data_IF_547290119236
#
_entry.id   IF_547290119236
#
_cell.length_a   1.000
_cell.length_b   1.000
_cell.length_c   1.000
_cell.angle_alpha   90.00
_cell.angle_beta   90.00
_cell.angle_gamma   90.00
#
_symmetry.space_group_name_H-M   'P 1'
#
loop_
_entity.id
_entity.type
_entity.pdbx_description
1 polymer ?
#
# COMPACT_ATOMS: atom_id res chain seq x y z
N UNK A 1 -29.94 40.83 84.49
CA UNK A 1 -30.84 39.44 85.02
C UNK A 1 -30.14 38.47 84.06
N UNK A 2 -29.29 37.50 83.89
CA UNK A 2 -29.00 36.48 83.22
C UNK A 2 -28.59 36.44 82.04
N UNK A 3 -28.21 35.30 81.59
CA UNK A 3 -26.97 34.17 82.02
C UNK A 3 -26.94 33.39 80.00
N UNK A 4 -25.63 33.02 80.00
CA UNK A 4 -25.62 31.90 78.78
C UNK A 4 -26.33 31.84 77.65
N UNK A 5 -25.84 30.55 76.96
CA UNK A 5 -24.33 30.18 76.09
C UNK A 5 -24.47 29.35 74.97
N UNK A 6 -23.95 29.15 74.25
CA UNK A 6 -23.30 28.14 73.37
C UNK A 6 -24.58 27.62 72.41
N UNK A 7 -24.30 27.24 70.95
CA UNK A 7 -23.07 26.91 70.32
C UNK A 7 -23.80 26.58 68.94
N UNK A 8 -23.22 26.50 67.86
CA UNK A 8 -22.91 25.45 66.41
C UNK A 8 -23.88 24.30 66.31
N UNK A 9 -24.25 24.24 64.87
CA UNK A 9 -23.78 23.85 64.06
C UNK A 9 -24.30 23.74 62.65
N UNK A 10 -24.13 24.10 60.95
CA UNK A 10 -24.44 23.13 60.47
C UNK A 10 -25.67 22.73 59.45
N UNK A 11 -25.48 22.87 58.04
CA UNK A 11 -26.95 22.80 57.06
C UNK A 11 -26.44 21.48 56.76
N UNK A 12 -27.74 21.49 55.87
CA UNK A 12 -27.02 21.07 54.78
C UNK A 12 -27.82 20.56 52.95
N UNK A 13 -27.02 20.74 52.13
CA UNK A 13 -27.02 20.37 50.56
C UNK A 13 -28.50 21.14 50.02
N UNK A 14 -27.51 21.87 48.78
CA UNK A 14 -27.86 21.68 47.31
C UNK A 14 -29.41 21.74 46.45
N UNK A 15 -29.98 22.60 45.75
CA UNK A 15 -30.98 22.85 45.05
C UNK A 15 -30.25 23.23 43.71
N UNK A 16 -30.12 22.83 42.48
CA UNK A 16 -29.77 23.21 41.24
C UNK A 16 -30.89 24.37 40.51
N UNK A 17 -30.58 25.35 40.05
CA UNK A 17 -31.08 25.53 38.58
C UNK A 17 -30.11 26.76 38.30
N UNK A 18 -29.70 26.52 36.79
CA UNK A 18 -28.64 27.25 36.02
C UNK A 18 -29.01 29.22 35.90
N UNK A 19 -28.04 29.46 36.06
CA UNK A 19 -27.63 30.78 35.07
C UNK A 19 -26.48 31.26 34.38
N UNK A 20 -26.32 31.10 32.91
CA UNK A 20 -24.93 31.27 32.55
C UNK A 20 -24.08 32.73 32.62
N UNK A 21 -23.33 32.46 33.25
CA UNK A 21 -22.38 33.71 33.07
C UNK A 21 -21.02 33.62 33.45
N UNK A 22 -19.82 33.98 32.49
CA UNK A 22 -18.68 34.19 32.51
C UNK A 22 -17.55 33.27 32.68
N UNK A 23 -17.24 33.00 31.70
CA UNK A 23 -15.96 32.43 31.82
C UNK A 23 -14.56 32.58 32.68
N UNK A 24 -14.82 31.98 33.62
CA UNK A 24 -13.44 31.68 34.89
C UNK A 24 -12.13 30.99 34.12
N UNK A 25 -11.33 31.94 33.68
CA UNK A 25 -9.60 30.97 33.52
C UNK A 25 -9.81 30.60 34.82
N UNK A 26 -9.87 29.29 35.08
CA UNK A 26 -9.17 28.36 36.08
C UNK A 26 -7.74 28.07 35.53
N UNK A 27 -6.62 28.68 36.13
CA UNK A 27 -5.48 28.69 36.31
C UNK A 27 -5.70 27.14 37.30
N UNK A 28 -5.93 26.26 36.74
CA UNK A 28 -5.99 24.95 38.03
C UNK A 28 -4.55 24.02 37.14
N UNK A 29 -3.81 23.99 37.74
CA UNK A 29 -2.66 22.85 38.13
C UNK A 29 -3.38 21.62 38.56
N UNK A 30 -3.62 21.08 37.44
CA UNK A 30 -3.68 19.55 37.63
C UNK A 30 -3.18 18.97 36.93
N UNK A 31 -2.26 17.90 37.05
CA UNK A 31 -1.53 17.22 36.55
C UNK A 31 -2.23 15.58 35.82
N UNK A 32 -2.52 16.78 34.24
CA UNK A 32 -3.22 15.52 33.08
C UNK A 32 -1.52 15.00 33.06
N UNK A 33 -1.70 13.76 33.58
CA UNK A 33 -0.65 12.61 32.86
C UNK A 33 -1.13 12.56 31.43
N UNK A 34 -0.61 12.41 30.59
CA UNK A 34 -1.19 12.26 29.23
C UNK A 34 -1.20 10.87 29.39
N UNK A 35 -2.32 10.16 29.27
CA UNK A 35 -2.30 8.79 29.19
C UNK A 35 -2.19 8.45 27.73
N UNK A 36 -0.74 8.06 27.71
CA UNK A 36 -0.21 7.25 26.45
C UNK A 36 -0.76 5.82 26.02
N UNK A 37 -1.80 6.24 25.28
CA UNK A 37 -2.28 4.54 24.80
C UNK A 37 -1.43 4.43 24.04
N UNK A 38 -0.62 3.30 24.56
CA UNK A 38 0.05 2.85 23.65
C UNK A 38 -0.45 1.46 22.72
N UNK A 39 -1.68 1.94 21.58
CA UNK A 39 -2.44 0.94 20.79
C UNK A 39 -0.78 0.26 20.11
N UNK A 40 -0.71 -1.07 20.37
CA UNK A 40 0.23 -1.94 19.89
C UNK A 40 -0.88 -2.21 18.90
N UNK A 41 -0.84 -1.88 17.40
CA UNK A 41 -1.53 -2.53 16.51
C UNK A 41 -0.60 -3.46 15.74
N UNK A 42 -0.43 -4.53 15.90
CA UNK A 42 0.10 -5.28 14.87
C UNK A 42 -1.01 -5.22 13.47
N UNK A 43 -0.76 -4.43 12.41
CA UNK A 43 -1.39 -4.47 11.23
C UNK A 43 -1.07 -5.90 10.47
N UNK A 44 -1.97 -6.22 10.43
CA UNK A 44 -2.00 -7.50 9.95
C UNK A 44 -1.77 -7.33 8.33
N UNK A 45 -0.86 -7.04 8.02
CA UNK A 45 -0.56 -7.24 6.22
C UNK A 45 -0.87 -8.83 6.35
N UNK A 46 -2.29 -8.94 5.92
CA UNK A 46 -3.28 -10.18 5.34
C UNK A 46 -2.37 -10.09 3.92
N UNK A 47 -1.50 -11.52 3.37
CA UNK A 47 -0.92 -11.89 2.42
C UNK A 47 -2.08 -12.23 1.25
N UNK A 48 -3.01 -10.86 1.20
CA UNK A 48 -3.92 -10.81 0.17
C UNK A 48 -3.75 -9.35 0.13
N UNK A 49 -3.96 -9.23 -1.63
CA UNK A 49 -4.43 -7.97 -2.38
C UNK A 49 -4.89 -6.76 -1.21
N UNK A 50 -3.77 -6.08 -0.85
CA UNK A 50 -3.57 -4.34 -0.72
C UNK A 50 -3.41 -3.34 -1.74
N UNK A 51 -4.90 -2.96 -2.01
CA UNK A 51 -5.17 -2.58 -3.97
C UNK A 51 -4.45 -0.67 -3.22
N UNK A 52 -3.87 -0.35 -3.07
CA UNK A 52 -3.30 0.78 -2.92
C UNK A 52 -2.19 1.37 -3.90
N UNK A 53 -2.71 2.59 -4.25
CA UNK A 53 -1.90 3.16 -5.39
C UNK A 53 -0.16 3.21 -4.60
N UNK A 54 1.05 3.43 -5.83
CA UNK A 54 2.10 3.68 -5.45
C UNK A 54 2.15 4.75 -4.53
N UNK A 55 1.95 5.93 -4.71
CA UNK A 55 1.61 7.21 -3.74
C UNK A 55 0.77 6.98 -2.03
N UNK A 56 -0.26 5.76 -2.52
CA UNK A 56 -0.80 5.70 -1.14
C UNK A 56 -0.29 4.74 -0.21
N UNK A 57 0.88 3.66 -0.84
CA UNK A 57 1.49 3.01 -0.20
C UNK A 57 2.85 3.69 0.66
N UNK A 58 3.12 4.48 0.04
CA UNK A 58 4.34 5.36 -0.21
C UNK A 58 3.89 6.22 1.21
N UNK A 59 2.80 6.91 1.52
CA UNK A 59 1.92 7.40 2.10
C UNK A 59 1.97 6.98 3.34
N UNK A 60 1.47 5.97 3.65
CA UNK A 60 1.39 4.46 4.60
C UNK A 60 2.22 4.62 5.24
N UNK A 61 3.68 4.11 4.62
CA UNK A 61 5.08 3.40 5.45
C UNK A 61 5.13 5.11 5.75
N UNK A 62 5.07 5.93 5.53
CA UNK A 62 5.71 7.20 5.85
C UNK A 62 5.01 7.80 6.89
N UNK A 63 3.62 7.85 7.54
CA UNK A 63 2.39 8.22 8.34
C UNK A 63 2.16 7.25 8.96
N UNK A 64 2.45 6.14 9.14
CA UNK A 64 2.15 4.66 9.99
C UNK A 64 0.45 4.62 10.03
N UNK A 65 0.06 5.12 8.72
CA UNK A 65 -1.45 5.67 9.03
C UNK A 65 -2.54 4.06 8.54
N UNK A 66 -3.76 4.16 8.84
CA UNK A 66 -4.62 3.42 8.63
C UNK A 66 -5.41 3.65 7.86
N UNK A 67 -5.55 3.02 6.41
CA UNK A 67 -6.83 3.67 5.43
C UNK A 67 -7.75 3.14 6.16
N UNK A 68 -9.00 3.86 6.16
CA UNK A 68 -9.84 3.35 6.21
C UNK A 68 -10.62 2.12 5.02
N UNK A 69 -10.69 0.92 5.19
CA UNK A 69 -10.70 0.37 3.80
C UNK A 69 -12.36 -0.40 3.68
N UNK A 70 -13.16 0.56 2.70
CA UNK A 70 -14.10 0.35 2.14
C UNK A 70 -13.89 0.19 0.50
N UNK A 71 -13.50 -1.01 -0.03
CA UNK A 71 -14.47 -1.30 -1.18
C UNK A 71 -13.47 -1.43 -2.07
N UNK A 72 -11.88 -1.17 -2.14
CA UNK A 72 -10.89 -1.24 -3.39
C UNK A 72 -10.19 -2.84 -3.19
N UNK A 73 -10.88 -4.14 -3.78
CA UNK A 73 -10.44 -5.57 -3.74
C UNK A 73 -9.22 -5.67 -4.57
N UNK A 74 -8.07 -5.77 -4.71
CA UNK A 74 -6.99 -6.26 -6.21
C UNK A 74 -7.40 -7.81 -6.27
N UNK A 75 -7.50 -8.05 -7.19
CA UNK A 75 -7.19 -9.84 -6.76
C UNK A 75 -6.24 -10.02 -8.49
N UNK A 76 -4.78 -9.15 -8.40
CA UNK A 76 -3.94 -9.35 -9.20
C UNK A 76 -3.11 -10.52 -9.01
N UNK A 77 -3.07 -11.08 -9.71
CA UNK A 77 -2.53 -12.70 -9.97
C UNK A 77 -1.04 -12.53 -10.06
N UNK A 78 -0.06 -13.76 -9.15
CA UNK A 78 1.04 -13.40 -9.00
C UNK A 78 1.67 -13.99 -10.55
N UNK A 79 2.65 -13.55 -10.59
CA UNK A 79 3.97 -13.70 -11.80
C UNK A 79 3.63 -15.16 -12.33
N UNK A 80 3.80 -16.20 -10.82
CA UNK A 80 3.96 -17.33 -11.10
C UNK A 80 2.54 -17.61 -11.98
N UNK A 81 1.50 -17.38 -11.60
CA UNK A 81 0.49 -17.39 -12.37
C UNK A 81 0.06 -17.25 -14.02
N UNK A 82 1.03 -15.90 -14.01
CA UNK A 82 0.90 -15.45 -15.16
C UNK A 82 2.09 -16.52 -16.29
N UNK A 83 3.06 -16.98 -15.89
CA UNK A 83 4.35 -18.01 -16.58
C UNK A 83 3.87 -19.00 -16.66
N UNK A 84 2.35 -19.53 -16.23
CA UNK A 84 2.04 -20.81 -16.32
C UNK A 84 0.81 -20.07 -17.17
N UNK A 85 -0.29 -19.33 -17.05
CA UNK A 85 -1.42 -19.06 -18.09
C UNK A 85 -0.27 -18.44 -19.56
N UNK A 86 0.80 -18.44 -19.95
CA UNK A 86 1.29 -17.91 -20.86
C UNK A 86 1.74 -19.62 -22.04
N UNK A 87 1.20 -20.53 -21.56
CA UNK A 87 1.50 -22.09 -22.01
C UNK A 87 -0.09 -21.98 -22.65
N UNK A 88 0.02 -22.38 -23.58
CA UNK A 88 -1.52 -23.11 -24.43
C UNK A 88 -1.89 -24.22 -24.05
N UNK A 89 -1.38 -24.90 -22.98
CA UNK A 89 -1.79 -26.15 -22.52
C UNK A 89 -2.56 -26.14 -21.40
N UNK A 90 -1.98 -24.46 -20.51
CA UNK A 90 -2.62 -24.31 -19.15
C UNK A 90 -4.02 -24.09 -19.28
N UNK A 91 -4.67 -24.19 -18.31
CA UNK A 91 -6.50 -24.23 -17.99
C UNK A 91 -6.76 -22.38 -17.68
N UNK A 92 -5.91 -21.72 -17.41
CA UNK A 92 -6.11 -20.38 -17.94
C UNK A 92 -5.51 -19.72 -18.62
N UNK A 93 -4.98 -20.42 -20.19
CA UNK A 93 -4.31 -19.75 -21.15
C UNK A 93 -5.48 -18.96 -21.61
N UNK A 94 -6.93 -18.55 -21.45
CA UNK A 94 -7.39 -17.59 -21.90
C UNK A 94 -7.25 -16.32 -21.17
N UNK A 95 -6.91 -16.42 -20.12
CA UNK A 95 -6.35 -14.82 -19.15
C UNK A 95 -4.77 -14.22 -20.43
N UNK A 96 -4.15 -15.05 -20.45
CA UNK A 96 -2.81 -14.74 -21.53
C UNK A 96 -3.32 -14.29 -23.08
N UNK A 97 -4.32 -14.72 -23.25
CA UNK A 97 -5.02 -14.15 -24.34
C UNK A 97 -5.99 -13.19 -24.46
N UNK A 98 -6.47 -13.10 -23.58
CA UNK A 98 -7.28 -11.41 -22.93
C UNK A 98 -5.96 -10.33 -22.58
N UNK A 99 -5.28 -10.83 -22.06
CA UNK A 99 -3.93 -9.99 -21.74
C UNK A 99 -3.56 -8.85 -23.01
N UNK A 100 -3.94 -9.64 -23.90
CA UNK A 100 -2.93 -9.32 -25.43
C UNK A 100 -1.42 -9.23 -24.67
N UNK A 101 -0.64 -10.27 -24.52
CA UNK A 101 0.70 -10.21 -24.07
C UNK A 101 1.38 -11.22 -24.83
N UNK A 102 0.52 -11.60 -25.72
CA UNK A 102 1.19 -13.03 -27.26
C UNK A 102 2.18 -12.05 -27.76
N UNK A 103 3.16 -12.16 -27.87
CA UNK A 103 4.42 -11.39 -28.99
C UNK A 103 4.55 -10.67 -28.89
N UNK A 104 3.98 -9.85 -27.34
CA UNK A 104 4.35 -8.38 -27.64
C UNK A 104 5.60 -8.60 -26.75
N UNK A 105 6.55 -7.74 -27.31
CA UNK A 105 8.16 -7.24 -26.69
C UNK A 105 8.04 -6.71 -25.42
N UNK A 106 8.98 -7.00 -24.37
CA UNK A 106 8.77 -5.76 -23.24
C UNK A 106 9.34 -4.66 -23.08
N UNK A 107 10.45 -4.66 -24.20
CA UNK A 107 10.67 -3.17 -24.82
C UNK A 107 9.70 -2.40 -25.20
N UNK A 108 8.99 -2.72 -25.88
CA UNK A 108 7.66 -1.77 -26.57
C UNK A 108 7.44 -1.81 -25.66
N UNK A 109 6.42 -2.51 -24.59
CA UNK A 109 5.79 -2.26 -23.29
C UNK A 109 6.29 -0.98 -22.37
N UNK A 110 7.09 -1.31 -21.80
CA UNK A 110 8.23 -0.37 -21.09
C UNK A 110 9.08 0.64 -21.34
N UNK A 111 8.89 1.05 -22.88
CA UNK A 111 9.92 1.88 -24.03
C UNK A 111 11.51 1.86 -23.42
N UNK A 112 11.41 1.02 -23.63
CA UNK A 112 12.99 0.58 -23.25
C UNK A 112 13.60 -0.64 -23.84
N UNK A 113 14.43 0.11 -25.24
CA UNK A 113 15.12 -0.93 -26.58
C UNK A 113 16.28 -1.55 -25.73
N UNK A 114 16.81 -0.92 -24.95
CA UNK A 114 17.37 -1.89 -24.28
C UNK A 114 17.33 -3.46 -23.34
N UNK A 115 16.02 -3.17 -22.69
CA UNK A 115 15.36 -3.95 -21.74
C UNK A 115 15.06 -5.46 -22.35
N UNK A 116 15.40 -6.08 -22.10
CA UNK A 116 15.59 -7.70 -22.32
C UNK A 116 15.07 -7.82 -23.78
N UNK A 117 16.49 -7.66 -24.57
CA UNK A 117 16.62 -7.39 -26.48
C UNK A 117 15.91 -8.68 -26.72
N UNK A 118 14.69 -8.62 -28.21
CA UNK A 118 14.18 -9.55 -28.59
C UNK A 118 13.43 -10.64 -27.97
N UNK A 119 13.19 -10.10 -26.40
CA UNK A 119 12.32 -10.93 -25.23
C UNK A 119 11.16 -10.83 -25.64
N UNK A 120 9.70 -11.68 -25.85
CA UNK A 120 9.02 -11.46 -25.25
C UNK A 120 8.32 -11.13 -24.40
N UNK A 121 7.16 -10.49 -23.46
CA UNK A 121 6.78 -11.01 -22.14
C UNK A 121 6.16 -12.07 -21.96
N UNK A 122 6.45 -13.00 -22.23
CA UNK A 122 6.40 -14.65 -22.05
C UNK A 122 7.62 -15.23 -22.25
N UNK A 123 8.98 -14.57 -22.78
CA UNK A 123 9.99 -14.95 -22.34
C UNK A 123 10.66 -14.18 -20.91
N UNK A 124 9.89 -13.43 -20.71
CA UNK A 124 10.62 -12.86 -19.25
C UNK A 124 9.67 -13.24 -18.31
N UNK A 125 8.70 -13.90 -18.62
CA UNK A 125 7.88 -14.42 -17.67
C UNK A 125 8.77 -15.47 -17.21
N UNK A 126 8.84 -16.78 -18.40
CA UNK A 126 9.35 -18.07 -17.96
C UNK A 126 10.94 -17.96 -17.61
N UNK A 127 11.59 -16.92 -18.07
CA UNK A 127 13.02 -16.94 -17.58
C UNK A 127 13.01 -16.50 -16.20
N UNK A 128 12.44 -15.66 -15.69
CA UNK A 128 12.00 -14.88 -14.43
C UNK A 128 11.87 -15.93 -13.34
N UNK A 129 10.91 -17.02 -14.00
CA UNK A 129 10.63 -18.17 -13.11
C UNK A 129 12.00 -18.95 -12.76
N UNK A 130 12.52 -19.37 -14.30
CA UNK A 130 13.76 -20.41 -13.91
C UNK A 130 14.66 -19.91 -13.29
N UNK A 131 14.75 -18.55 -13.29
CA UNK A 131 16.02 -17.80 -12.10
C UNK A 131 17.49 -17.51 -13.57
N UNK A 132 16.89 -17.70 -14.71
CA UNK A 132 17.75 -17.61 -15.14
C UNK A 132 19.04 -16.44 -15.15
N UNK A 133 20.31 -16.11 -15.31
CA UNK A 133 21.42 -15.26 -15.05
C UNK A 133 21.11 -14.88 -16.42
N UNK A 134 20.60 -14.90 -17.30
CA UNK A 134 20.79 -14.43 -18.36
C UNK A 134 20.35 -12.61 -18.99
N UNK A 135 19.80 -12.45 -17.86
CA UNK A 135 19.08 -11.42 -17.35
C UNK A 135 19.33 -10.56 -16.40
N UNK A 136 20.06 -9.73 -16.76
CA UNK A 136 20.64 -8.70 -15.53
C UNK A 136 19.61 -7.70 -14.44
N UNK A 137 18.99 -8.81 -14.25
CA UNK A 137 17.70 -8.40 -12.99
C UNK A 137 17.46 -9.22 -12.01
N UNK A 138 18.79 -8.81 -10.87
CA UNK A 138 18.78 -9.48 -9.82
C UNK A 138 17.68 -9.60 -8.95
N UNK A 139 16.34 -8.46 -9.00
CA UNK A 139 15.26 -8.72 -8.53
C UNK A 139 13.86 -9.17 -8.65
N UNK A 140 14.72 -9.51 -10.32
CA UNK A 140 13.24 -10.37 -11.01
C UNK A 140 12.06 -9.20 -11.35
N UNK A 141 12.54 -7.79 -11.47
CA UNK A 141 11.60 -6.97 -11.31
C UNK A 141 10.87 -7.01 -12.57
N UNK A 142 11.46 -7.41 -13.62
CA UNK A 142 11.05 -7.37 -15.24
C UNK A 142 9.65 -8.45 -15.08
N UNK A 143 10.09 -9.46 -13.99
CA UNK A 143 9.42 -10.59 -14.32
C UNK A 143 7.76 -10.25 -13.32
N UNK A 144 7.85 -9.59 -12.17
CA UNK A 144 7.08 -8.67 -11.64
C UNK A 144 6.17 -7.64 -12.19
N UNK A 145 6.99 -6.73 -13.00
CA UNK A 145 6.26 -6.05 -13.83
C UNK A 145 5.75 -6.26 -14.89
N UNK A 146 5.70 -7.51 -16.03
CA UNK A 146 5.20 -8.22 -16.89
C UNK A 146 3.69 -8.67 -16.46
N UNK A 147 4.07 -9.13 -14.76
CA UNK A 147 2.92 -9.72 -14.46
C UNK A 147 1.65 -8.91 -14.37
N UNK A 148 2.27 -7.63 -13.59
CA UNK A 148 0.98 -6.55 -13.23
C UNK A 148 0.73 -6.00 -14.34
N UNK A 149 1.62 -5.55 -15.59
CA UNK A 149 1.02 -5.08 -16.84
C UNK A 149 -0.15 -6.27 -17.30
N UNK A 150 -0.11 -7.41 -17.63
CA UNK A 150 -0.85 -8.15 -17.61
C UNK A 150 -2.26 -8.47 -16.48
N UNK A 151 -2.02 -7.88 -14.97
CA UNK A 151 -3.27 -8.07 -14.45
C UNK A 151 -3.89 -6.61 -14.96
N UNK A 152 -3.16 -5.56 -15.44
CA UNK A 152 -4.51 -4.28 -15.38
C UNK A 152 -5.08 -4.17 -16.48
N UNK A 153 -4.41 -5.29 -17.79
CA UNK A 153 -4.63 -5.50 -19.08
C UNK A 153 -6.76 -6.38 -18.67
N UNK A 154 -5.96 -7.43 -17.93
CA UNK A 154 -7.67 -7.85 -17.97
C UNK A 154 -8.66 -7.58 -16.59
N UNK A 155 -8.15 -6.43 -15.81
CA UNK A 155 -8.65 -6.01 -15.39
C UNK A 155 -8.67 -6.31 -13.75
N UNK A 156 -7.56 -7.63 -13.44
CA UNK A 156 -7.68 -7.83 -11.83
C UNK A 156 -7.19 -6.85 -10.81
N UNK A 157 -6.30 -5.91 -11.12
CA UNK A 157 -5.72 -4.72 -10.93
C UNK A 157 -6.41 -3.19 -11.49
N UNK A 158 -6.96 -2.66 -11.06
CA UNK A 158 -7.52 -1.58 -11.79
C UNK A 158 -6.26 -0.43 -11.68
N UNK A 159 -6.55 0.38 -12.94
CA UNK A 159 -5.78 1.44 -13.45
C UNK A 159 -5.30 2.75 -12.52
N UNK A 160 -6.21 2.77 -11.57
CA UNK A 160 -6.31 3.65 -10.20
C UNK A 160 -5.27 2.91 -9.27
N UNK A 161 -5.07 1.90 -9.31
CA UNK A 161 -3.75 1.40 -8.75
C UNK A 161 -2.83 1.25 -8.90
N UNK A 162 -2.88 0.91 -10.16
CA UNK A 162 -1.40 0.68 -11.11
C UNK A 162 -1.90 0.81 -12.38
N UNK A 163 -1.37 2.01 -12.62
CA UNK A 163 -1.28 2.21 -14.05
C UNK A 163 -0.12 2.11 -15.48
N UNK A 164 0.05 2.05 -16.20
CA UNK A 164 1.09 1.48 -17.11
C UNK A 164 1.76 2.64 -17.42
N UNK A 165 1.59 3.85 -17.00
CA UNK A 165 2.75 4.91 -17.16
C UNK A 165 3.36 4.82 -15.67
N UNK A 166 3.02 4.36 -14.45
CA UNK A 166 2.88 4.02 -13.73
C UNK A 166 4.52 2.61 -13.87
N UNK A 167 4.21 1.88 -14.39
CA UNK A 167 5.09 0.83 -14.81
C UNK A 167 5.95 0.88 -15.58
N UNK A 168 5.77 1.90 -16.30
CA UNK A 168 7.08 2.58 -16.92
C UNK A 168 8.20 2.56 -16.10
N UNK A 169 7.22 3.99 -15.41
CA UNK A 169 8.68 4.72 -14.18
C UNK A 169 8.86 4.05 -13.38
N UNK A 170 8.34 3.25 -12.60
CA UNK A 170 9.22 2.11 -12.20
C UNK A 170 10.31 0.99 -12.32
N UNK A 171 10.11 0.62 -13.90
CA UNK A 171 11.05 0.52 -14.86
C UNK A 171 12.38 0.98 -15.03
N UNK A 172 11.96 2.47 -15.46
CA UNK A 172 12.95 3.60 -15.65
C UNK A 172 13.39 3.69 -14.11
N UNK A 173 13.47 3.91 -12.77
CA UNK A 173 13.84 3.92 -11.98
C UNK A 173 14.10 2.84 -11.19
N UNK A 174 14.55 1.67 -12.06
CA UNK A 174 14.89 0.79 -11.19
C UNK A 174 16.37 0.69 -10.72
N UNK A 175 17.85 1.61 -11.25
CA UNK A 175 18.39 2.32 -10.71
C UNK A 175 18.69 3.47 -10.31
N UNK A 176 17.95 4.87 -11.00
CA UNK A 176 17.79 5.67 -10.73
C UNK A 176 17.23 6.24 -9.84
N UNK A 177 16.36 5.50 -8.91
CA UNK A 177 15.20 5.60 -7.71
C UNK A 177 13.91 5.94 -8.14
N UNK A 178 13.01 5.16 -8.30
CA UNK A 178 11.49 5.54 -8.53
C UNK A 178 10.89 6.54 -7.33
N UNK A 179 10.37 7.87 -7.64
CA UNK A 179 9.71 8.13 -6.43
C UNK A 179 7.46 8.59 -6.79
N UNK A 180 7.22 7.43 -5.90
CA UNK A 180 6.08 7.38 -5.88
C UNK A 180 4.91 8.65 -5.47
N UNK A 181 6.13 9.38 -4.68
CA UNK A 181 5.63 11.14 -4.32
C UNK A 181 6.72 11.69 -4.41
N UNK A 182 6.88 12.80 -5.37
CA UNK A 182 7.30 13.70 -5.73
C UNK A 182 8.28 14.08 -4.07
N UNK A 183 9.02 14.65 -4.20
CA UNK A 183 10.16 14.85 -2.90
C UNK A 183 9.85 13.88 -1.82
N UNK A 184 9.94 12.60 -1.69
CA UNK A 184 10.19 11.72 -0.83
C UNK A 184 11.66 11.43 -0.27
N UNK A 185 11.65 11.82 0.88
CA UNK A 185 13.28 11.43 0.89
C UNK A 185 14.11 10.12 0.83
N UNK A 186 13.17 8.66 0.44
CA UNK A 186 14.05 7.58 -0.11
C UNK A 186 13.18 7.27 -1.34
N UNK A 187 14.25 7.35 -2.51
CA UNK A 187 13.46 6.57 -3.63
C UNK A 187 13.42 5.30 -3.69
N UNK A 188 12.70 4.37 -3.92
CA UNK A 188 12.31 3.62 -4.15
C UNK A 188 12.85 2.36 -5.43
N UNK A 189 14.10 1.78 -5.34
CA UNK A 189 14.56 0.54 -6.12
C UNK A 189 13.78 -0.65 -6.21
N UNK A 190 14.62 -1.58 -7.24
CA UNK A 190 14.18 -2.62 -7.60
C UNK A 190 13.58 -3.51 -6.83
N UNK A 191 14.09 -3.91 -5.73
CA UNK A 191 13.22 -4.42 -4.33
C UNK A 191 12.38 -3.97 -3.84
N UNK A 192 12.16 -2.41 -3.37
CA UNK A 192 11.20 -1.88 -2.79
C UNK A 192 9.80 -1.86 -4.06
N UNK A 193 10.66 -1.56 -5.20
CA UNK A 193 9.11 -1.88 -6.54
C UNK A 193 8.80 -3.45 -6.56
N UNK A 194 9.16 -4.07 -6.39
CA UNK A 194 9.10 -5.40 -5.97
C UNK A 194 7.94 -5.81 -5.06
N UNK A 195 8.79 -5.14 -3.58
CA UNK A 195 7.92 -5.34 -2.68
C UNK A 195 6.11 -4.98 -2.65
N UNK A 196 6.60 -3.92 -3.49
CA UNK A 196 5.05 -3.13 -3.50
C UNK A 196 4.36 -4.02 -4.53
N UNK A 197 4.97 -4.22 -5.77
CA UNK A 197 3.89 -4.82 -6.51
C UNK A 197 3.82 -6.23 -5.61
N UNK A 198 4.11 -6.90 -5.00
CA UNK A 198 3.58 -8.02 -4.00
C UNK A 198 2.64 -7.66 -3.60
N UNK A 199 1.90 -6.53 -2.67
CA UNK A 199 1.21 -6.07 -2.38
C UNK A 199 -0.10 -6.29 -3.30
N UNK A 200 0.36 -5.86 -4.51
CA UNK A 200 -0.98 -6.06 -5.20
C UNK A 200 -1.52 -7.50 -5.49
N UNK A 201 -1.20 -8.43 -5.96
CA UNK A 201 -1.93 -9.77 -5.76
C UNK A 201 -1.79 -10.56 -4.31
N UNK A 202 -2.89 -11.51 -5.75
CA UNK A 202 -3.16 -12.70 -3.83
C UNK A 202 -1.97 -13.68 -4.27
N UNK A 203 -1.95 -14.47 -3.20
CA UNK A 203 -0.55 -15.10 -2.98
C UNK A 203 -1.49 -16.29 -3.30
N UNK A 204 -1.05 -16.67 -4.76
CA UNK A 204 -1.92 -18.05 -5.54
C UNK A 204 -0.73 -19.34 -5.39
#
# INVERSE_FOLDING_TARGET
MSDSRHHEDSQPLAGSTASESRRRFVRGVGLATPVMLAVSSRSALATGGTCLSPSASASIALTNSRPNRDGIGCSGRSPGFWSQACLSSHQHYSYWTMSGASGKLFSTVFNDSSAFPGKTLKDVLRNGMAGSPSFADPNRLGFHLAAAWCNLQVGFVPSTVVSLLQLRAMWAGRNLGYQPVPGMGEPWYGEKIVKYLETTYTAG
#
